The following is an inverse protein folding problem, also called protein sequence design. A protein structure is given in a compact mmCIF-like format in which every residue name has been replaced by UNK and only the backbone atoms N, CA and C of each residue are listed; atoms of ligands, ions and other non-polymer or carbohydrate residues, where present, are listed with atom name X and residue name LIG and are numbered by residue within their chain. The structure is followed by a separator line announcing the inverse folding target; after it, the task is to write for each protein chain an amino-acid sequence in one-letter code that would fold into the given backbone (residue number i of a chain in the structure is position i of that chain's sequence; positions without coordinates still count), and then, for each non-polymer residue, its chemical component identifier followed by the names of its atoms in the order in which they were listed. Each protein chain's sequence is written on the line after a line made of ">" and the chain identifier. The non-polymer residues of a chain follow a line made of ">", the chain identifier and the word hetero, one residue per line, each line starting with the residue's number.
data_IF_646292548042
#
_entry.id   IF_646292548042
#
_cell.length_a   1.000
_cell.length_b   1.000
_cell.length_c   1.000
_cell.angle_alpha   90.00
_cell.angle_beta   90.00
_cell.angle_gamma   90.00
#
_symmetry.space_group_name_H-M   'P 1'
#
loop_
_entity.id
_entity.type
_entity.pdbx_description
1 polymer ?
#
# COMPACT_ATOMS: atom_id res chain seq x y z
N UNK A 1 5.39 -9.51 -1.77
CA UNK A 1 5.85 -8.72 -0.32
C UNK A 1 4.16 -8.62 0.94
N UNK A 2 3.05 -8.31 0.18
CA UNK A 2 2.09 -8.12 0.98
C UNK A 2 1.73 -10.34 2.06
N UNK A 3 2.01 -10.79 1.37
CA UNK A 3 2.39 -12.08 2.17
C UNK A 3 2.84 -11.84 3.26
N UNK A 4 4.00 -11.38 3.10
CA UNK A 4 5.18 -11.92 4.23
C UNK A 4 4.83 -10.65 5.08
N UNK A 5 4.18 -9.32 4.64
CA UNK A 5 3.65 -8.79 5.80
C UNK A 5 2.57 -9.31 6.74
N UNK A 6 1.58 -10.19 5.94
CA UNK A 6 0.79 -10.59 6.70
C UNK A 6 1.12 -11.24 7.30
N UNK A 7 2.07 -12.42 7.10
CA UNK A 7 2.69 -13.32 8.01
C UNK A 7 3.33 -12.59 9.63
N UNK A 8 3.77 -11.57 8.78
CA UNK A 8 5.02 -10.83 10.32
C UNK A 8 4.02 -9.99 11.04
N UNK A 9 2.83 -9.37 10.43
CA UNK A 9 2.05 -9.05 11.47
C UNK A 9 1.44 -9.97 11.99
N UNK A 10 0.91 -10.97 11.49
CA UNK A 10 -0.56 -12.06 12.56
C UNK A 10 0.83 -12.50 13.59
N UNK A 11 2.28 -13.27 13.19
CA UNK A 11 3.22 -13.29 14.12
C UNK A 11 3.06 -12.76 15.40
N UNK A 12 3.08 -10.83 14.95
CA UNK A 12 3.48 -10.22 16.16
C UNK A 12 2.36 -10.16 17.11
N UNK A 13 0.86 -10.42 16.22
CA UNK A 13 -0.33 -10.53 17.19
C UNK A 13 -0.99 -11.36 16.34
N UNK A 14 -2.32 -11.89 16.99
CA UNK A 14 -3.29 -12.97 16.35
C UNK A 14 -3.83 -11.71 15.64
N UNK A 15 -4.45 -11.93 14.46
CA UNK A 15 -5.34 -10.94 14.06
C UNK A 15 -4.88 -9.93 12.86
N UNK A 16 -3.57 -9.65 13.61
CA UNK A 16 -3.33 -8.08 13.45
C UNK A 16 -2.69 -8.66 11.56
N UNK A 17 -2.57 -9.63 11.18
CA UNK A 17 -2.41 -9.99 9.61
C UNK A 17 -3.93 -9.72 8.87
N UNK A 18 -4.91 -10.04 9.55
CA UNK A 18 -6.20 -9.65 8.84
C UNK A 18 -6.37 -8.21 9.40
N UNK A 19 -6.25 -7.59 10.15
CA UNK A 19 -6.44 -5.80 9.99
C UNK A 19 -5.64 -5.03 9.58
N UNK A 20 -4.10 -5.82 8.82
CA UNK A 20 -3.04 -5.42 7.84
C UNK A 20 -4.20 -5.57 6.41
N UNK A 21 -4.45 -6.48 5.89
CA UNK A 21 -4.78 -6.92 4.62
C UNK A 21 -6.67 -5.53 4.82
N UNK A 22 -7.33 -5.83 5.80
CA UNK A 22 -8.86 -5.17 5.48
C UNK A 22 -8.25 -3.30 5.48
N UNK A 23 -6.92 -2.96 6.21
CA UNK A 23 -6.76 -1.74 5.83
C UNK A 23 -6.01 -1.53 4.63
N UNK A 24 -5.64 -2.37 3.97
CA UNK A 24 -5.18 -2.65 2.33
C UNK A 24 -6.99 -2.51 1.38
N UNK A 25 -7.75 -2.85 1.58
CA UNK A 25 -8.83 -3.14 1.13
C UNK A 25 -9.45 -1.85 0.88
N UNK A 26 -9.83 -1.56 2.27
CA UNK A 26 -10.09 0.18 2.53
C UNK A 26 -9.62 1.11 1.80
N UNK A 27 -8.73 1.02 1.49
CA UNK A 27 -7.50 2.00 1.34
C UNK A 27 -7.83 1.93 -0.05
N UNK A 28 -7.87 0.76 -0.68
CA UNK A 28 -8.08 0.53 -2.19
C UNK A 28 -9.48 1.07 -2.62
N UNK A 29 -10.43 1.21 -1.74
CA UNK A 29 -11.61 1.35 -2.23
C UNK A 29 -12.05 2.49 -2.06
N UNK A 30 -11.18 3.28 -1.36
CA UNK A 30 -11.46 4.92 -1.01
C UNK A 30 -10.66 5.40 -2.43
N UNK A 31 -9.38 4.80 -2.85
CA UNK A 31 -8.90 5.37 -4.27
C UNK A 31 -9.81 5.19 -5.03
N UNK A 32 -10.51 4.16 -5.28
CA UNK A 32 -11.53 3.64 -6.76
C UNK A 32 -12.85 4.52 -6.48
N UNK A 33 -13.24 5.18 -5.24
CA UNK A 33 -14.39 5.82 -5.13
C UNK A 33 -13.79 7.45 -4.97
N UNK A 34 -12.77 7.54 -4.98
CA UNK A 34 -12.26 9.19 -5.24
C UNK A 34 -10.77 9.25 -5.78
N UNK A 35 -10.11 8.91 -7.12
CA UNK A 35 -9.13 8.54 -7.51
C UNK A 35 -8.02 9.72 -7.39
N UNK A 36 -8.92 11.05 -7.22
CA UNK A 36 -7.97 12.41 -7.23
C UNK A 36 -7.67 13.20 -6.03
N UNK A 37 -9.00 12.49 -4.86
CA UNK A 37 -8.95 12.47 -3.59
C UNK A 37 -7.05 12.95 -2.82
N UNK A 38 -6.39 12.31 -3.27
CA UNK A 38 -4.61 11.81 -2.71
C UNK A 38 -3.74 12.66 -3.25
N UNK A 39 -2.69 13.17 -2.79
CA UNK A 39 -2.21 13.73 -3.44
C UNK A 39 -0.67 13.35 -4.52
N UNK A 40 -0.53 14.05 -5.52
CA UNK A 40 0.53 13.82 -6.80
C UNK A 40 1.59 13.81 -5.94
N UNK A 41 2.72 12.91 -5.86
CA UNK A 41 3.63 13.30 -5.51
C UNK A 41 5.11 12.91 -6.48
N UNK A 42 4.95 12.77 -7.33
CA UNK A 42 6.10 12.68 -8.59
C UNK A 42 5.28 12.41 -10.19
N UNK A 43 5.33 13.05 -10.86
CA UNK A 43 4.65 13.15 -12.25
C UNK A 43 3.04 12.86 -12.36
N UNK A 44 2.36 12.04 -12.53
CA UNK A 44 1.07 12.08 -12.53
C UNK A 44 0.48 10.53 -11.06
N UNK A 45 1.60 10.30 -10.76
CA UNK A 45 1.52 9.57 -9.28
C UNK A 45 1.01 10.26 -7.92
N UNK A 46 -0.22 9.28 -7.64
CA UNK A 46 -0.74 9.73 -6.57
C UNK A 46 -0.68 8.74 -5.70
N UNK A 47 -0.15 9.13 -4.43
CA UNK A 47 0.19 8.13 -3.30
C UNK A 47 -0.65 8.75 -2.08
N UNK A 48 -1.27 7.69 -1.29
CA UNK A 48 -2.06 7.52 -0.12
C UNK A 48 -1.01 6.53 0.55
N UNK A 49 -1.37 7.16 2.46
CA UNK A 49 -1.03 5.92 3.14
C UNK A 49 -1.96 5.25 3.45
N UNK A 50 -1.65 3.71 4.10
CA UNK A 50 -2.45 2.97 4.53
C UNK A 50 -2.58 3.23 6.46
N UNK A 51 -3.63 3.37 6.65
CA UNK A 51 -3.76 3.90 8.11
C UNK A 51 -3.34 3.32 9.09
N UNK A 52 -2.96 3.42 10.00
CA UNK A 52 -2.57 2.17 11.04
C UNK A 52 -0.74 1.75 10.85
N UNK A 53 -0.56 1.46 9.38
CA UNK A 53 0.20 0.66 9.03
C UNK A 53 1.44 1.37 8.16
N UNK A 54 2.57 1.46 8.32
CA UNK A 54 3.99 1.86 7.77
C UNK A 54 4.16 1.64 6.18
N UNK A 55 2.79 1.64 5.64
CA UNK A 55 2.41 1.04 4.11
C UNK A 55 2.19 2.01 2.80
N UNK A 56 2.58 2.69 2.00
CA UNK A 56 2.09 3.66 1.14
C UNK A 56 2.21 3.07 -0.23
N UNK A 57 0.46 3.50 -0.63
CA UNK A 57 0.10 2.52 -2.02
C UNK A 57 0.24 3.77 -2.68
N UNK A 58 0.64 3.50 -4.11
CA UNK A 58 1.39 4.36 -5.30
C UNK A 58 0.44 4.24 -6.82
N UNK A 59 -0.77 4.90 -7.03
CA UNK A 59 -1.16 4.71 -8.06
C UNK A 59 -1.21 5.57 -8.97
N UNK A 60 -1.75 5.85 -10.52
CA UNK A 60 -2.06 6.70 -11.27
C UNK A 60 -3.33 6.34 -12.03
N UNK A 61 -3.63 7.20 -12.58
CA UNK A 61 -5.09 7.10 -12.88
C UNK A 61 -4.81 7.17 -14.96
N UNK A 62 -5.40 5.92 -15.61
CA UNK A 62 -5.02 5.90 -16.94
C UNK A 62 -6.38 5.35 -18.02
N UNK A 63 -6.47 5.96 -18.77
CA UNK A 63 -8.31 5.04 -19.58
C UNK A 63 -9.27 5.22 -18.32
N UNK A 64 -9.83 5.80 -17.75
CA UNK A 64 -10.46 5.69 -16.40
C UNK A 64 -10.46 4.76 -15.86
N UNK A 65 -9.12 4.34 -15.32
CA UNK A 65 -9.06 2.91 -14.77
C UNK A 65 -7.67 3.76 -13.66
N UNK A 66 -8.15 3.04 -12.33
CA UNK A 66 -6.75 3.35 -11.51
C UNK A 66 -5.75 2.04 -11.52
N UNK A 67 -4.64 2.33 -11.64
CA UNK A 67 -3.31 1.61 -11.97
C UNK A 67 -2.55 1.58 -10.46
N UNK A 68 -2.56 0.46 -9.79
CA UNK A 68 -1.58 0.43 -8.67
C UNK A 68 -0.24 -0.24 -9.08
N UNK A 69 0.77 0.51 -8.77
CA UNK A 69 1.93 0.59 -9.26
C UNK A 69 2.62 -0.18 -8.40
N UNK A 70 2.66 0.37 -6.95
CA UNK A 70 3.50 -0.14 -5.99
C UNK A 70 2.64 -0.08 -4.55
N UNK A 71 2.67 -0.81 -4.01
CA UNK A 71 2.41 -0.85 -2.02
C UNK A 71 3.60 -0.98 -1.26
N UNK A 72 4.21 -0.09 -0.80
CA UNK A 72 5.40 -0.56 -0.46
C UNK A 72 5.52 0.06 1.01
N UNK A 73 6.09 -1.03 1.90
CA UNK A 73 6.35 -0.25 3.52
C UNK A 73 7.83 1.16 3.49
N UNK A 74 6.84 2.02 3.69
CA UNK A 74 7.62 3.20 4.55
C UNK A 74 8.37 3.64 5.20
N UNK A 75 9.08 2.47 6.34
CA UNK A 75 9.94 2.41 7.01
C UNK A 75 10.82 1.28 6.68
N UNK A 76 10.79 0.45 5.89
CA UNK A 76 11.34 -0.97 5.08
C UNK A 76 13.10 -0.07 4.73
N UNK A 77 14.54 -0.33 4.90
CA UNK A 77 15.35 -0.48 4.69
C UNK A 77 15.32 -0.31 3.32
N UNK A 78 15.92 0.60 2.13
CA UNK A 78 16.05 0.63 1.39
C UNK A 78 17.13 -0.86 0.84
N UNK A 79 18.12 -1.01 1.35
CA UNK A 79 18.87 -2.63 1.26
C UNK A 79 18.00 -3.71 1.70
N UNK A 80 16.96 -3.99 2.16
CA UNK A 80 15.94 -5.40 2.28
C UNK A 80 15.35 -5.83 0.58
N UNK A 81 15.33 -4.10 -0.22
CA UNK A 81 15.03 -4.58 -1.38
C UNK A 81 15.67 -5.67 -2.64
N UNK A 82 17.03 -5.25 -2.73
CA UNK A 82 17.77 -5.80 -3.02
C UNK A 82 18.11 -7.55 -2.62
N UNK A 83 17.59 -8.34 -1.84
CA UNK A 83 17.61 -9.70 -1.63
C UNK A 83 16.23 -10.38 -2.39
N UNK A 84 16.01 -9.83 -3.15
CA UNK A 84 14.56 -10.31 -3.84
C UNK A 84 14.72 -10.12 -5.22
N UNK A 85 15.57 -10.62 -5.62
CA UNK A 85 16.45 -10.78 -7.40
C UNK A 85 17.02 -11.94 -7.64
#
# INVERSE_FOLDING_TARGET
>A
DLDAAYVWYENSRQELGEEFLNAIDNCLSLIQANPLAYPIIYKQIHRTIVRKFPYGIFYLLKDDAVVVIACLHAKQNPQRLQNRI
#
